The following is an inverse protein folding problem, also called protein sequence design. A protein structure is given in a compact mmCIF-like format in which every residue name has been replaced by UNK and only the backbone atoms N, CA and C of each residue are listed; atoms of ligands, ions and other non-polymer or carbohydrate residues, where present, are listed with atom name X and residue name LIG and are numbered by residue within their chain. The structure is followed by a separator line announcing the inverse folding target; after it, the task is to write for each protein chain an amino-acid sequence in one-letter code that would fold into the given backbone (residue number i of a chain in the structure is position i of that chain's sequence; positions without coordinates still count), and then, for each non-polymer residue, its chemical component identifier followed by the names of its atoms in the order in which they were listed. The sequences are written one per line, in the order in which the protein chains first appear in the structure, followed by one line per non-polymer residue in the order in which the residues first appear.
data_IF_839470972879
#
_entry.id   IF_839470972879
#
_cell.length_a   1.000
_cell.length_b   1.000
_cell.length_c   1.000
_cell.angle_alpha   90.00
_cell.angle_beta   90.00
_cell.angle_gamma   90.00
#
_symmetry.space_group_name_H-M   'P 1'
#
loop_
_entity.id
_entity.type
_entity.pdbx_description
1 polymer ?
#
# COMPACT_ATOMS: atom_id res chain seq x y z
N UNK A 1 -24.49 -42.40 -20.41
CA UNK A 1 -22.98 -42.50 -19.31
C UNK A 1 -21.99 -41.48 -20.11
N UNK A 2 -22.24 -40.16 -19.59
CA UNK A 2 -20.57 -39.56 -19.97
C UNK A 2 -20.06 -39.25 -18.76
N UNK A 3 -18.67 -39.92 -18.83
CA UNK A 3 -17.21 -39.98 -17.87
C UNK A 3 -17.02 -38.46 -18.00
N UNK A 4 -17.36 -38.13 -16.39
CA UNK A 4 -16.77 -36.91 -16.03
C UNK A 4 -15.06 -36.71 -16.20
N UNK A 5 -14.34 -36.28 -17.04
CA UNK A 5 -13.08 -36.38 -16.65
C UNK A 5 -12.98 -34.95 -15.56
N UNK A 6 -11.95 -34.86 -14.59
CA UNK A 6 -12.06 -33.45 -13.93
C UNK A 6 -11.28 -32.67 -14.66
N UNK A 7 -11.72 -31.57 -15.37
CA UNK A 7 -10.57 -30.65 -15.46
C UNK A 7 -9.68 -30.51 -14.55
N UNK A 8 -8.50 -30.69 -15.09
CA UNK A 8 -7.44 -30.38 -14.08
C UNK A 8 -7.15 -28.89 -14.05
N UNK A 9 -7.32 -28.00 -12.74
CA UNK A 9 -7.06 -26.41 -12.98
C UNK A 9 -5.52 -25.73 -13.89
N UNK A 10 -5.70 -25.10 -14.73
CA UNK A 10 -4.94 -24.99 -15.87
C UNK A 10 -4.24 -23.53 -14.91
N UNK A 11 -3.24 -23.98 -14.17
CA UNK A 11 -1.78 -23.03 -14.24
C UNK A 11 -2.25 -21.48 -13.48
N UNK A 12 -2.09 -21.74 -12.05
CA UNK A 12 -2.33 -20.67 -11.11
C UNK A 12 -1.20 -20.86 -10.29
N UNK A 13 -0.58 -22.12 -10.31
CA UNK A 13 0.65 -22.52 -9.58
C UNK A 13 2.31 -22.09 -9.59
N UNK A 14 2.10 -21.49 -11.14
CA UNK A 14 3.58 -21.07 -11.30
C UNK A 14 4.69 -20.43 -10.41
N UNK A 15 3.98 -18.86 -10.09
CA UNK A 15 4.82 -18.04 -8.72
C UNK A 15 4.44 -18.75 -7.27
N UNK A 16 2.55 -19.05 -7.13
CA UNK A 16 2.49 -19.67 -5.69
C UNK A 16 3.57 -20.78 -5.46
N UNK A 17 4.20 -21.83 -6.45
CA UNK A 17 5.02 -22.36 -6.28
C UNK A 17 6.61 -22.37 -6.11
N UNK A 18 6.87 -21.34 -6.34
CA UNK A 18 8.25 -20.45 -5.95
C UNK A 18 8.00 -19.77 -4.64
N UNK A 19 6.91 -19.13 -4.29
CA UNK A 19 7.19 -18.52 -3.03
C UNK A 19 7.04 -19.75 -2.00
N UNK A 20 6.87 -20.89 -2.11
CA UNK A 20 6.85 -21.47 -0.89
C UNK A 20 8.38 -22.26 -0.90
N UNK A 21 9.19 -22.21 -1.86
CA UNK A 21 10.79 -22.31 -1.96
C UNK A 21 11.41 -21.05 -1.02
N UNK A 22 12.39 -22.05 -0.39
CA UNK A 22 13.43 -21.29 0.42
C UNK A 22 14.56 -20.04 -0.18
N UNK A 23 14.58 -20.87 -1.30
CA UNK A 23 15.54 -20.46 -2.11
C UNK A 23 14.89 -18.77 -2.70
N UNK A 24 16.17 -17.39 -2.79
CA UNK A 24 15.75 -15.75 -2.91
C UNK A 24 14.97 -16.09 -4.50
N UNK A 25 13.89 -15.08 -4.53
CA UNK A 25 13.28 -15.58 -5.70
C UNK A 25 13.96 -13.97 -6.79
N UNK A 26 14.64 -14.13 -7.96
CA UNK A 26 14.59 -13.32 -8.64
C UNK A 26 13.99 -12.75 -8.86
N UNK A 27 13.86 -11.36 -9.53
CA UNK A 27 12.53 -10.34 -9.95
C UNK A 27 12.24 -10.70 -11.18
N UNK A 28 11.31 -10.60 -11.70
CA UNK A 28 10.33 -10.89 -13.01
C UNK A 28 9.62 -10.26 -13.15
N UNK A 29 9.40 -10.02 -14.48
CA UNK A 29 8.06 -8.92 -15.32
C UNK A 29 7.26 -9.35 -14.53
N UNK A 30 5.76 -9.10 -14.24
CA UNK A 30 4.71 -9.21 -13.93
C UNK A 30 4.15 -9.72 -15.00
N UNK A 31 3.15 -11.24 -14.61
CA UNK A 31 2.64 -11.73 -15.50
C UNK A 31 1.03 -11.73 -15.02
N UNK A 32 -0.03 -12.00 -16.00
CA UNK A 32 -1.52 -12.23 -15.80
C UNK A 32 -1.66 -13.44 -15.33
N UNK A 33 -0.47 -14.31 -15.50
CA UNK A 33 -0.63 -15.61 -14.79
C UNK A 33 -0.54 -15.98 -13.66
N UNK A 34 0.00 -14.95 -12.73
CA UNK A 34 -0.18 -15.13 -11.36
C UNK A 34 -1.76 -14.63 -10.90
N UNK A 35 -2.38 -14.06 -11.95
CA UNK A 35 -4.08 -13.18 -11.20
C UNK A 35 -4.55 -15.04 -10.81
N UNK A 36 -5.20 -15.15 -9.91
CA UNK A 36 -6.39 -16.07 -9.39
C UNK A 36 -7.11 -16.61 -10.57
N UNK A 37 -7.86 -17.91 -10.64
CA UNK A 37 -9.13 -17.81 -11.55
C UNK A 37 -10.11 -17.00 -10.79
N UNK A 38 -10.85 -16.91 -11.97
CA UNK A 38 -12.29 -15.69 -11.26
C UNK A 38 -13.11 -16.90 -10.20
N UNK A 39 -13.37 -16.38 -8.60
CA UNK A 39 -14.13 -16.82 -7.78
C UNK A 39 -12.93 -17.40 -6.50
N UNK A 40 -11.80 -17.46 -7.26
CA UNK A 40 -10.33 -17.74 -6.54
C UNK A 40 -9.65 -16.88 -5.48
N UNK A 41 -9.00 -17.44 -4.24
CA UNK A 41 -8.85 -16.07 -3.26
C UNK A 41 -7.42 -15.90 -3.28
N UNK A 42 -7.56 -14.62 -2.88
CA UNK A 42 -6.06 -14.28 -2.31
C UNK A 42 -5.06 -14.95 -1.26
N UNK A 43 -3.72 -15.74 -1.44
CA UNK A 43 -3.85 -16.52 -0.21
C UNK A 43 -3.47 -15.70 0.99
N UNK A 44 -3.59 -14.41 1.29
CA UNK A 44 -3.80 -13.22 1.93
C UNK A 44 -5.15 -13.51 2.83
N UNK A 45 -6.31 -13.97 1.85
CA UNK A 45 -7.93 -13.59 1.95
C UNK A 45 -8.13 -13.84 3.64
N UNK A 46 -8.97 -13.26 4.06
CA UNK A 46 -9.48 -13.22 5.33
C UNK A 46 -11.08 -14.48 5.71
N UNK A 47 -10.96 -14.72 4.54
CA UNK A 47 -12.25 -15.96 4.01
C UNK A 47 -11.27 -17.34 4.49
N UNK A 48 -9.85 -17.09 4.43
CA UNK A 48 -9.26 -18.41 4.36
C UNK A 48 -9.15 -18.89 5.82
N UNK A 49 -9.32 -19.80 6.30
CA UNK A 49 -9.14 -20.54 7.75
C UNK A 49 -7.48 -20.85 7.96
N UNK A 50 -6.22 -21.42 6.65
CA UNK A 50 -5.01 -21.95 6.88
C UNK A 50 -4.36 -20.77 5.52
N UNK A 51 -3.59 -20.65 6.32
CA UNK A 51 -1.93 -20.10 5.12
C UNK A 51 -1.42 -20.92 4.41
N UNK A 52 -0.83 -20.53 3.70
CA UNK A 52 -0.30 -21.12 2.08
C UNK A 52 0.65 -22.99 2.64
N UNK A 53 0.64 -22.68 4.10
CA UNK A 53 1.44 -24.00 4.66
C UNK A 53 0.99 -24.49 5.53
N UNK A 54 -0.93 -24.41 5.50
CA UNK A 54 -1.17 -25.33 6.12
C UNK A 54 -1.56 -25.36 7.33
N UNK A 55 -1.01 -24.35 7.93
CA UNK A 55 -1.39 -23.39 9.77
C UNK A 55 -2.54 -23.05 9.62
N UNK A 56 -3.26 -23.22 10.93
CA UNK A 56 -4.58 -22.51 10.94
C UNK A 56 -4.12 -21.08 10.85
N UNK A 57 -4.78 -20.12 10.76
CA UNK A 57 -4.88 -18.46 10.89
C UNK A 57 -5.18 -17.85 12.72
N UNK A 58 -4.62 -17.19 12.97
CA UNK A 58 -4.88 -16.66 14.16
C UNK A 58 -4.35 -17.78 15.14
N UNK A 59 -4.00 -19.22 15.31
CA UNK A 59 -3.19 -19.49 16.24
C UNK A 59 -1.43 -18.89 16.31
N UNK A 60 -1.06 -19.40 17.30
CA UNK A 60 0.07 -18.99 17.80
C UNK A 60 1.43 -19.10 16.92
N UNK A 61 1.35 -20.54 16.26
CA UNK A 61 1.97 -20.91 15.23
C UNK A 61 2.10 -20.20 14.14
N UNK A 62 0.99 -19.41 13.84
CA UNK A 62 0.86 -18.94 12.07
C UNK A 62 0.85 -17.43 12.71
N UNK A 63 1.59 -17.00 13.81
CA UNK A 63 1.80 -15.55 13.73
C UNK A 63 3.12 -15.06 14.19
N UNK A 64 3.20 -13.98 13.48
CA UNK A 64 5.02 -13.36 14.03
C UNK A 64 4.73 -11.68 14.63
N UNK A 65 4.66 -11.41 15.38
CA UNK A 65 3.86 -10.70 16.59
C UNK A 65 2.32 -10.08 16.27
N UNK A 66 2.35 -9.13 15.68
CA UNK A 66 1.05 -8.72 15.21
C UNK A 66 0.65 -9.16 13.91
N UNK A 67 1.49 -9.98 12.81
CA UNK A 67 1.49 -10.02 12.02
C UNK A 67 1.01 -11.97 11.85
N UNK A 68 -0.40 -12.05 10.98
CA UNK A 68 -0.69 -13.52 10.49
C UNK A 68 0.68 -13.69 9.41
N UNK A 69 1.26 -15.26 9.73
CA UNK A 69 2.18 -15.61 8.40
C UNK A 69 1.66 -16.19 7.70
N UNK A 70 1.40 -15.44 6.46
CA UNK A 70 1.10 -16.19 4.99
C UNK A 70 2.20 -17.21 4.43
N UNK A 71 3.51 -16.73 3.98
CA UNK A 71 4.30 -17.49 3.23
C UNK A 71 5.74 -17.27 4.56
N UNK A 72 6.31 -18.23 5.06
CA UNK A 72 7.22 -17.95 6.20
C UNK A 72 8.50 -17.36 5.38
N UNK A 73 9.33 -16.82 6.13
CA UNK A 73 9.82 -15.62 5.70
C UNK A 73 9.84 -15.04 4.64
N UNK A 74 9.19 -14.88 4.07
CA UNK A 74 8.86 -13.78 2.90
C UNK A 74 7.67 -13.30 2.90
N UNK A 75 6.18 -13.68 3.73
CA UNK A 75 5.29 -12.57 3.48
C UNK A 75 4.07 -12.71 4.75
N UNK A 76 3.72 -11.91 5.36
CA UNK A 76 3.21 -11.43 6.42
C UNK A 76 1.69 -10.41 5.96
N UNK A 77 0.33 -10.78 6.97
CA UNK A 77 -0.31 -9.66 6.58
C UNK A 77 -0.63 -8.94 7.69
N UNK A 78 -0.99 -7.99 7.79
CA UNK A 78 -1.87 -7.37 9.38
C UNK A 78 -3.00 -6.67 8.97
N UNK A 79 -3.79 -6.78 9.63
CA UNK A 79 -5.23 -6.22 9.58
C UNK A 79 -5.85 -5.27 10.92
N UNK A 80 -6.17 -3.91 10.15
CA UNK A 80 -6.62 -3.29 10.79
C UNK A 80 -8.37 -3.50 11.05
N UNK A 81 -8.93 -2.94 12.26
CA UNK A 81 -10.28 -3.16 12.21
C UNK A 81 -11.15 -1.98 11.44
N UNK A 82 -10.89 -0.72 10.97
CA UNK A 82 -11.63 0.06 10.03
C UNK A 82 -10.94 0.58 9.17
N UNK A 83 -12.39 0.86 8.04
CA UNK A 83 -12.46 0.79 6.85
C UNK A 83 -12.89 2.27 6.39
N UNK A 84 -12.62 3.01 5.56
CA UNK A 84 -12.67 4.33 4.71
C UNK A 84 -14.33 4.55 5.00
N UNK A 85 -15.16 3.88 4.86
CA UNK A 85 -16.27 3.44 4.16
C UNK A 85 -17.32 3.52 5.53
N UNK A 86 -16.21 2.87 6.71
CA UNK A 86 -16.85 2.71 8.17
C UNK A 86 -18.07 3.64 8.48
N UNK A 87 -19.24 3.40 9.28
CA UNK A 87 -20.17 4.40 9.74
C UNK A 87 -19.73 5.55 10.77
N UNK A 88 -18.24 5.47 11.35
CA UNK A 88 -18.41 6.05 11.96
C UNK A 88 -17.02 7.35 11.45
N UNK A 89 -17.32 7.36 10.07
CA UNK A 89 -16.84 8.74 9.55
C UNK A 89 -18.29 9.27 8.70
N UNK A 90 -18.02 10.64 8.62
CA UNK A 90 -19.16 11.22 8.04
C UNK A 90 -19.75 10.74 6.53
N UNK A 91 -21.09 10.49 6.34
CA UNK A 91 -21.54 9.99 4.79
C UNK A 91 -20.86 10.69 3.88
N UNK A 92 -20.78 12.09 3.90
CA UNK A 92 -19.96 13.23 3.06
C UNK A 92 -18.64 12.45 2.21
N UNK A 93 -18.08 12.23 3.24
CA UNK A 93 -16.24 12.19 3.13
C UNK A 93 -16.20 10.85 2.42
N UNK A 94 -16.92 9.20 3.32
CA UNK A 94 -16.62 8.10 2.82
C UNK A 94 -16.08 7.74 1.57
N UNK A 95 -15.09 6.83 1.90
CA UNK A 95 -14.65 6.69 0.51
C UNK A 95 -13.44 7.45 -0.45
N UNK A 96 -13.84 8.88 0.11
CA UNK A 96 -13.10 9.85 -0.76
C UNK A 96 -12.20 10.16 -0.20
N UNK A 97 -11.65 9.72 0.96
CA UNK A 97 -10.42 9.95 1.90
C UNK A 97 -9.17 8.85 1.59
N UNK A 98 -9.51 8.03 0.57
CA UNK A 98 -8.89 6.59 0.63
C UNK A 98 -7.20 6.92 -0.33
N UNK A 99 -7.23 8.13 -0.95
CA UNK A 99 -5.34 8.22 -0.92
C UNK A 99 -5.25 8.99 -0.28
N UNK A 100 -5.64 10.43 0.38
CA UNK A 100 -5.17 10.88 1.85
C UNK A 100 -4.51 9.84 2.85
N UNK A 101 -5.82 8.82 2.92
CA UNK A 101 -5.24 7.47 3.99
C UNK A 101 -3.87 6.98 3.15
N UNK A 102 -4.17 6.53 1.65
CA UNK A 102 -2.79 6.14 1.35
C UNK A 102 -1.23 6.82 1.59
N UNK A 103 -1.84 8.15 1.50
CA UNK A 103 -0.22 9.16 1.98
C UNK A 103 0.11 9.62 3.54
N UNK A 104 -0.98 8.57 4.09
CA UNK A 104 -0.77 8.29 5.81
C UNK A 104 0.10 7.52 5.85
N UNK A 105 -0.45 6.83 4.80
CA UNK A 105 0.42 5.01 5.53
C UNK A 105 2.28 5.43 4.83
N UNK A 106 2.07 6.22 4.10
CA UNK A 106 2.97 6.48 3.89
C UNK A 106 4.36 7.34 4.55
N UNK A 107 3.78 8.35 5.37
CA UNK A 107 4.13 9.49 6.34
C UNK A 107 4.60 8.13 7.69
N UNK A 108 3.63 7.07 7.88
CA UNK A 108 3.65 6.23 8.94
C UNK A 108 4.77 5.11 8.58
N UNK A 109 4.95 4.63 7.33
CA UNK A 109 6.20 3.85 7.18
C UNK A 109 7.31 4.26 7.28
N UNK A 110 7.58 5.98 6.94
CA UNK A 110 8.32 6.70 6.94
C UNK A 110 9.03 7.26 8.39
N UNK A 111 7.78 7.62 9.37
CA UNK A 111 8.14 7.40 10.81
C UNK A 111 8.98 6.24 11.17
N UNK A 112 7.91 5.53 11.44
CA UNK A 112 7.82 4.21 12.02
C UNK A 112 8.33 2.61 10.81
N UNK A 113 9.62 3.12 10.81
CA UNK A 113 10.96 2.31 9.54
C UNK A 113 10.70 1.00 10.27
N UNK A 114 10.57 0.07 11.34
CA UNK A 114 10.36 -0.85 11.37
C UNK A 114 9.22 -1.47 11.25
N UNK A 115 9.11 -1.93 10.03
CA UNK A 115 7.29 -2.13 9.42
C UNK A 115 7.00 -3.21 10.25
N UNK A 116 8.25 -4.32 11.19
CA UNK A 116 7.86 -5.58 11.90
C UNK A 116 7.41 -5.26 13.44
N UNK A 117 6.73 -3.88 13.77
CA UNK A 117 6.40 -3.45 14.95
C UNK A 117 5.57 -2.97 14.36
N UNK A 118 4.61 -2.89 13.12
CA UNK A 118 3.10 -2.30 12.97
C UNK A 118 2.07 -3.07 13.43
N UNK A 119 0.90 -2.21 14.25
CA UNK A 119 0.19 -2.89 14.83
C UNK A 119 -0.88 -2.65 14.00
N UNK A 120 -2.65 -3.98 14.83
CA UNK A 120 -3.65 -3.28 13.98
C UNK A 120 -4.17 -1.58 14.57
N UNK A 121 -3.72 -1.52 15.55
CA UNK A 121 -4.40 0.14 16.38
C UNK A 121 -3.43 1.11 15.49
N UNK A 122 -2.28 0.77 14.77
CA UNK A 122 -1.29 1.50 13.69
C UNK A 122 -1.91 1.85 12.67
N UNK A 123 -2.59 0.38 12.05
CA UNK A 123 -3.44 0.88 10.76
C UNK A 123 -4.78 1.54 11.00
N UNK A 124 -5.31 1.61 11.99
CA UNK A 124 -6.48 2.20 12.35
C UNK A 124 -6.64 3.68 12.29
N UNK A 125 -5.63 4.20 13.31
CA UNK A 125 -4.82 5.78 13.22
C UNK A 125 -4.81 5.75 11.68
N UNK A 126 -3.99 5.47 10.88
CA UNK A 126 -3.49 5.47 9.30
C UNK A 126 -5.03 6.17 8.75
N UNK A 127 -6.10 5.34 9.43
CA UNK A 127 -6.96 5.58 8.45
C UNK A 127 -8.51 7.06 8.72
N UNK A 128 -8.00 6.83 10.17
CA UNK A 128 -8.62 7.96 11.09
C UNK A 128 -7.98 9.78 10.59
N UNK A 129 -6.53 9.23 10.81
CA UNK A 129 -5.56 10.78 10.18
C UNK A 129 -5.50 10.87 8.79
N UNK A 130 -6.15 9.71 7.79
CA UNK A 130 -6.21 10.09 6.66
C UNK A 130 -7.20 11.00 6.13
N UNK A 131 -8.50 10.39 7.13
CA UNK A 131 -10.01 10.86 7.18
C UNK A 131 -9.48 12.49 7.62
N UNK A 132 -8.78 12.91 8.28
CA UNK A 132 -8.34 14.18 9.06
C UNK A 132 -8.21 14.65 7.83
N UNK A 133 -6.79 14.09 7.23
CA UNK A 133 -6.20 15.07 6.54
C UNK A 133 -7.11 15.42 5.49
N UNK A 134 -7.74 14.33 4.80
CA UNK A 134 -8.57 14.70 3.28
C UNK A 134 -9.56 15.64 4.36
N UNK A 135 -10.28 15.98 5.20
CA UNK A 135 -11.06 17.28 5.60
C UNK A 135 -10.32 18.72 5.69
N UNK A 136 -8.96 18.66 6.23
CA UNK A 136 -8.62 20.14 6.30
C UNK A 136 -8.14 20.57 5.06
N UNK A 137 -7.77 19.20 4.29
CA UNK A 137 -6.94 19.44 2.51
C UNK A 137 -8.50 19.83 1.92
N UNK A 138 -9.56 19.44 2.04
CA UNK A 138 -10.77 19.93 1.07
C UNK A 138 -11.42 21.45 1.67
N UNK A 139 -11.18 21.90 3.12
CA UNK A 139 -11.50 22.77 3.54
C UNK A 139 -10.37 24.09 2.43
N UNK A 140 -9.31 23.77 2.51
CA UNK A 140 -8.14 24.52 2.34
C UNK A 140 -8.07 24.31 0.70
N UNK A 141 -8.47 23.47 -0.28
CA UNK A 141 -8.73 23.56 -1.70
C UNK A 141 -10.16 22.74 -2.35
N UNK A 142 -10.25 23.68 -3.19
CA UNK A 142 -12.00 23.57 -4.06
C UNK A 142 -11.06 22.11 -4.81
N UNK A 143 -10.09 21.90 -5.16
CA UNK A 143 -9.62 20.72 -6.19
C UNK A 143 -8.35 19.92 -5.76
N UNK A 144 -8.89 18.79 -4.79
CA UNK A 144 -8.33 18.04 -4.09
C UNK A 144 -7.58 16.94 -5.04
N UNK A 145 -8.26 16.56 -6.22
CA UNK A 145 -7.98 16.05 -7.34
C UNK A 145 -6.94 16.29 -8.10
N UNK A 146 -6.92 17.78 -7.96
CA UNK A 146 -5.40 18.49 -8.80
C UNK A 146 -4.23 18.57 -7.37
N UNK A 147 -4.41 18.46 -6.84
CA UNK A 147 -2.79 18.25 -6.04
C UNK A 147 -2.12 16.64 -6.21
N UNK A 148 -3.05 15.86 -6.96
CA UNK A 148 -1.78 14.51 -7.35
C UNK A 148 -1.58 15.41 -8.70
N UNK A 149 -0.77 15.79 -9.27
CA UNK A 149 -0.47 16.75 -10.05
C UNK A 149 -0.24 16.01 -11.80
N UNK A 150 -1.65 16.30 -12.02
CA UNK A 150 -1.99 16.30 -13.61
C UNK A 150 -0.42 16.77 -14.19
N UNK A 151 0.08 16.19 -14.92
CA UNK A 151 1.27 16.63 -15.91
C UNK A 151 0.90 16.81 -17.02
N UNK A 152 -0.13 17.52 -17.17
CA UNK A 152 -0.44 18.32 -18.35
C UNK A 152 -0.43 20.27 -17.60
N UNK A 153 0.10 20.82 -18.55
CA UNK A 153 0.85 22.48 -18.99
C UNK A 153 -0.01 23.10 -17.94
N UNK A 154 0.98 23.82 -17.38
CA UNK A 154 0.54 25.34 -16.62
C UNK A 154 -0.19 24.62 -15.07
N UNK A 155 0.91 24.65 -13.87
CA UNK A 155 0.70 25.52 -12.76
C UNK A 155 1.59 26.16 -12.39
N UNK A 156 1.87 27.06 -11.76
CA UNK A 156 2.43 27.68 -10.67
C UNK A 156 1.95 27.82 -9.42
N UNK A 157 2.18 26.50 -8.68
CA UNK A 157 2.79 26.69 -7.11
C UNK A 157 3.63 25.78 -6.80
N UNK A 158 4.68 25.95 -5.71
CA UNK A 158 6.12 25.71 -5.79
C UNK A 158 6.62 24.16 -5.08
N UNK A 159 5.92 23.26 -5.24
CA UNK A 159 6.81 22.07 -4.80
C UNK A 159 8.32 22.04 -5.77
N UNK A 160 8.70 22.52 -5.96
CA UNK A 160 10.20 21.91 -6.02
C UNK A 160 10.26 20.68 -7.07
N UNK A 161 10.34 20.90 -8.27
CA UNK A 161 10.38 20.25 -9.13
C UNK A 161 12.27 19.72 -8.79
N UNK A 162 12.72 18.74 -8.84
CA UNK A 162 13.71 18.19 -8.72
C UNK A 162 13.67 17.77 -10.70
N UNK A 163 14.16 19.09 -11.49
CA UNK A 163 14.25 18.66 -12.78
C UNK A 163 15.24 17.17 -12.93
N UNK A 164 14.42 16.85 -14.03
CA UNK A 164 15.07 15.60 -15.03
C UNK A 164 14.79 14.33 -13.99
N UNK A 165 13.39 13.75 -14.53
CA UNK A 165 13.65 12.29 -15.10
C UNK A 165 13.91 12.08 -16.27
N UNK A 166 14.86 11.58 -15.99
CA UNK A 166 16.44 11.06 -17.31
C UNK A 166 15.54 10.37 -18.44
N UNK A 167 15.88 10.27 -19.09
CA UNK A 167 15.40 9.16 -20.36
C UNK A 167 15.79 7.53 -19.80
N UNK A 168 15.57 6.58 -19.94
CA UNK A 168 15.87 5.88 -20.67
C UNK A 168 15.09 5.01 -21.55
N UNK A 169 14.85 4.69 -22.95
CA UNK A 169 14.52 3.32 -23.90
C UNK A 169 13.18 2.99 -23.28
N UNK A 170 11.99 3.06 -24.30
CA UNK A 170 10.81 2.50 -24.20
C UNK A 170 10.08 3.98 -23.36
N UNK A 171 9.27 4.48 -24.17
CA UNK A 171 7.95 5.10 -23.44
C UNK A 171 7.20 4.52 -22.21
N UNK A 172 6.72 3.01 -22.38
CA UNK A 172 6.14 2.06 -21.44
C UNK A 172 7.22 1.55 -20.47
N UNK A 173 7.14 1.76 -19.66
CA UNK A 173 7.91 0.81 -18.59
C UNK A 173 6.56 -0.20 -18.08
N UNK A 174 7.03 -1.20 -17.48
CA UNK A 174 6.21 -2.34 -16.73
C UNK A 174 6.01 -2.31 -15.36
N UNK A 175 5.30 -2.46 -14.80
CA UNK A 175 5.24 -2.34 -13.41
C UNK A 175 6.79 -3.05 -12.87
N UNK A 176 7.42 -3.96 -12.95
CA UNK A 176 8.72 -4.48 -12.03
C UNK A 176 9.42 -2.93 -12.59
N UNK A 177 9.87 -2.90 -13.75
CA UNK A 177 10.23 -1.68 -14.02
C UNK A 177 10.58 -0.45 -13.34
N UNK A 178 9.02 0.11 -13.03
CA UNK A 178 8.91 1.49 -12.72
C UNK A 178 8.98 1.28 -11.36
N UNK A 179 8.98 0.24 -10.34
CA UNK A 179 9.30 0.18 -9.47
C UNK A 179 10.85 0.05 -9.22
N UNK A 180 11.43 -0.39 -9.85
CA UNK A 180 13.23 -0.35 -9.59
C UNK A 180 13.47 0.91 -9.99
N UNK A 181 13.06 1.72 -10.64
CA UNK A 181 13.18 3.03 -11.23
C UNK A 181 12.92 4.19 -10.05
N UNK A 182 11.46 4.08 -9.60
CA UNK A 182 11.00 4.23 -8.17
C UNK A 182 11.94 4.37 -7.00
N UNK A 183 12.59 2.97 -7.08
CA UNK A 183 13.46 2.89 -5.60
C UNK A 183 14.89 2.94 -5.33
N UNK A 184 15.50 3.69 -7.08
CA UNK A 184 16.18 3.95 -6.89
C UNK A 184 16.35 5.94 -6.59
N UNK A 185 15.10 6.58 -6.23
CA UNK A 185 15.17 7.99 -6.03
C UNK A 185 14.22 8.11 -4.35
N UNK A 186 13.53 7.32 -4.27
CA UNK A 186 12.27 7.27 -3.27
C UNK A 186 11.84 5.94 -2.42
N UNK A 187 11.81 6.40 -1.56
CA UNK A 187 11.08 4.85 0.01
C UNK A 187 9.55 4.53 -0.16
N UNK A 188 8.87 5.47 -0.53
CA UNK A 188 7.40 5.37 -0.03
C UNK A 188 6.83 6.33 -0.93
N UNK A 189 5.59 5.61 -1.79
CA UNK A 189 4.62 5.94 -3.03
C UNK A 189 3.36 5.74 -2.89
N UNK A 190 3.08 6.19 -3.40
CA UNK A 190 1.49 6.02 -3.56
C UNK A 190 0.85 4.63 -5.08
N UNK A 191 0.87 4.19 -5.68
CA UNK A 191 0.63 3.10 -7.06
C UNK A 191 -0.97 3.60 -6.84
N UNK A 192 -1.33 4.38 -7.86
CA UNK A 192 -2.46 4.36 -8.98
C UNK A 192 -2.97 3.72 -9.95
N UNK A 193 -4.20 3.01 -10.27
CA UNK A 193 -4.19 1.90 -11.29
C UNK A 193 -5.89 1.35 -11.13
N UNK A 194 -6.09 1.79 -12.12
CA UNK A 194 -7.92 2.07 -12.73
C UNK A 194 -8.70 2.75 -11.36
N UNK A 195 -8.81 3.45 -10.74
CA UNK A 195 -8.97 4.10 -9.67
C UNK A 195 -8.78 3.67 -8.09
N UNK A 196 -8.00 2.28 -8.09
CA UNK A 196 -7.76 1.90 -6.92
C UNK A 196 -6.24 2.39 -6.93
N UNK A 197 -6.06 2.70 -5.46
CA UNK A 197 -4.54 3.49 -4.87
C UNK A 197 -4.38 2.31 -3.59
N UNK A 198 -3.34 2.27 -3.80
CA UNK A 198 -2.48 1.56 -2.93
C UNK A 198 -1.03 2.16 -2.64
N UNK A 199 -0.95 2.33 -1.23
CA UNK A 199 0.43 3.00 -0.27
C UNK A 199 1.37 1.52 -0.50
N UNK A 200 2.95 1.66 -1.17
CA UNK A 200 3.81 1.05 -0.88
C UNK A 200 5.05 1.59 -0.40
N UNK A 201 6.38 0.67 -0.46
CA UNK A 201 7.61 1.19 -0.47
C UNK A 201 8.38 0.34 0.33
N UNK A 202 9.66 0.68 0.52
CA UNK A 202 10.76 -0.03 1.39
C UNK A 202 11.55 0.55 2.38
N UNK A 203 12.22 -0.63 3.31
CA UNK A 203 12.49 0.00 4.33
C UNK A 203 14.04 -0.63 4.53
N UNK A 204 15.32 -0.11 4.83
CA UNK A 204 16.16 -1.03 5.56
C UNK A 204 16.40 -1.08 6.92
N UNK A 205 15.34 -0.47 7.48
CA UNK A 205 15.42 -1.12 8.90
C UNK A 205 15.91 -2.44 9.27
N UNK A 206 16.26 -2.70 10.69
CA UNK A 206 15.67 -4.00 11.37
C UNK A 206 14.65 -3.73 11.75
N UNK A 207 13.99 -5.53 10.85
CA UNK A 207 12.40 -5.58 10.47
C UNK A 207 11.99 -4.94 9.38
N UNK A 208 12.37 -4.51 8.58
CA UNK A 208 12.30 -3.44 7.56
C UNK A 208 11.57 -4.52 6.61
N UNK A 209 12.38 -4.25 5.15
CA UNK A 209 11.34 -4.72 4.17
C UNK A 209 10.75 -3.99 2.82
N UNK A 210 9.88 -4.95 2.22
CA UNK A 210 8.86 -4.52 1.39
C UNK A 210 7.60 -4.21 2.13
N UNK A 211 6.49 -2.91 1.67
CA UNK A 211 4.78 -3.22 2.30
C UNK A 211 4.48 -2.39 0.72
N UNK A 212 3.24 -3.07 0.99
CA UNK A 212 1.73 -2.59 0.38
C UNK A 212 1.12 -2.28 1.72
N UNK A 213 0.26 -1.48 1.53
CA UNK A 213 -0.64 -1.09 2.37
C UNK A 213 -2.25 -0.44 1.41
N UNK A 214 -3.40 -1.40 1.54
CA UNK A 214 -4.42 -1.21 0.80
C UNK A 214 -5.55 -0.76 2.40
N UNK A 215 -6.74 0.07 1.73
CA UNK A 215 -7.63 0.43 2.70
C UNK A 215 -9.04 0.69 2.12
N UNK A 216 -8.80 0.32 0.67
CA UNK A 216 -10.47 0.28 -0.23
C UNK A 216 -11.20 -0.90 -0.31
N UNK A 217 -10.45 -2.57 0.15
CA UNK A 217 -10.60 -3.64 -0.31
C UNK A 217 -11.93 -3.98 0.51
N UNK A 218 -13.11 -4.38 0.32
CA UNK A 218 -14.58 -4.58 0.74
C UNK A 218 -14.84 -5.87 0.16
N UNK A 219 -15.47 -6.88 1.11
CA UNK A 219 -15.99 -7.74 0.79
C UNK A 219 -15.17 -8.66 -0.08
N UNK A 220 -15.89 -10.01 -1.03
CA UNK A 220 -14.49 -10.69 -1.80
C UNK A 220 -13.89 -9.91 -2.68
N UNK A 221 -12.45 -10.44 -3.21
CA UNK A 221 -12.45 -11.69 -2.23
C UNK A 221 -11.64 -11.83 -0.89
N UNK A 222 -11.41 -10.44 -0.67
CA UNK A 222 -10.15 -10.41 0.88
C UNK A 222 -10.99 -10.61 1.78
N UNK A 223 -12.47 -10.21 1.96
CA UNK A 223 -13.19 -10.14 3.32
C UNK A 223 -14.60 -10.99 3.32
N UNK A 224 -15.09 -11.13 4.36
CA UNK A 224 -16.25 -11.43 3.98
C UNK A 224 -17.30 -10.60 3.39
N UNK A 225 -18.64 -11.13 2.91
CA UNK A 225 -19.77 -10.15 2.53
C UNK A 225 -19.96 -8.87 3.34
N UNK A 226 -20.06 -8.19 2.84
CA UNK A 226 -20.42 -7.03 3.82
C UNK A 226 -19.18 -6.38 4.94
N UNK A 227 -18.27 -6.99 4.92
CA UNK A 227 -17.20 -6.63 5.62
C UNK A 227 -15.90 -5.53 4.95
N UNK A 228 -15.18 -5.00 5.55
CA UNK A 228 -14.29 -4.13 5.04
C UNK A 228 -13.31 -3.92 6.10
N UNK A 229 -11.97 -3.84 5.64
CA UNK A 229 -11.08 -3.03 6.74
C UNK A 229 -9.94 -2.80 6.00
N UNK A 230 -8.84 -1.64 6.42
CA UNK A 230 -7.49 -1.70 5.69
C UNK A 230 -6.71 -3.11 6.16
N UNK A 231 -5.60 -2.80 5.92
CA UNK A 231 -4.38 -4.18 5.90
C UNK A 231 -3.19 -3.68 4.97
N UNK A 232 -1.82 -4.17 5.43
CA UNK A 232 -0.88 -4.33 5.05
C UNK A 232 -0.12 -5.42 4.83
N UNK A 233 0.37 -5.69 3.71
CA UNK A 233 1.20 -7.25 3.25
C UNK A 233 2.79 -6.46 3.61
N UNK A 234 3.35 -7.47 4.05
CA UNK A 234 5.09 -7.17 4.45
C UNK A 234 5.36 -8.72 3.50
N UNK A 235 6.66 -7.93 2.85
CA UNK A 235 7.52 -8.74 1.85
C UNK A 235 8.90 -8.55 1.69
N UNK A 236 9.72 -9.63 2.25
CA UNK A 236 11.46 -9.15 1.94
C UNK A 236 12.15 -9.08 1.14
N UNK A 237 11.40 -9.55 -0.32
CA UNK A 237 11.51 -9.77 -1.66
C UNK A 237 11.03 -8.74 -2.62
N UNK A 238 10.97 -8.06 -3.44
CA UNK A 238 10.87 -7.06 -4.23
C UNK A 238 9.70 -7.94 -5.28
N UNK A 239 10.32 -9.05 -5.53
CA UNK A 239 9.65 -10.34 -6.01
C UNK A 239 8.06 -10.48 -5.46
N UNK A 240 8.22 -10.12 -4.29
CA UNK A 240 6.97 -10.59 -3.44
C UNK A 240 6.11 -9.29 -3.07
N UNK A 241 6.97 -8.49 -3.28
CA UNK A 241 5.77 -7.58 -3.12
C UNK A 241 5.37 -7.11 -4.54
N UNK A 242 5.78 -7.11 -5.74
CA UNK A 242 4.78 -7.08 -7.47
C UNK A 242 4.32 -8.47 -7.26
N UNK A 243 3.89 -9.21 -6.60
CA UNK A 243 3.07 -10.45 -6.51
C UNK A 243 2.18 -9.61 -5.81
N UNK A 244 2.48 -9.19 -4.38
CA UNK A 244 1.43 -8.78 -3.82
C UNK A 244 -0.11 -7.61 -4.76
N UNK A 245 0.88 -6.89 -5.24
CA UNK A 245 -0.08 -5.46 -6.14
C UNK A 245 -0.30 -6.10 -7.33
N UNK A 246 -0.10 -7.31 -8.05
CA UNK A 246 -0.33 -7.50 -9.21
C UNK A 246 -1.77 -8.54 -8.50
N UNK A 247 -1.89 -8.98 -7.40
CA UNK A 247 -2.94 -9.91 -7.12
C UNK A 247 -3.83 -8.78 -6.54
N UNK A 248 -3.83 -7.91 -5.72
CA UNK A 248 -4.56 -6.89 -4.73
C UNK A 248 -4.81 -5.95 -6.35
N UNK A 249 -4.10 -5.47 -7.00
CA UNK A 249 -4.74 -4.68 -8.50
C UNK A 249 -5.55 -5.59 -8.86
N UNK A 250 -5.71 -7.01 -9.24
CA UNK A 250 -6.41 -7.93 -10.35
C UNK A 250 -6.63 -7.31 -11.73
N UNK A 251 -5.63 -6.41 -12.17
CA UNK A 251 -6.30 -6.35 -13.60
C UNK A 251 -5.84 -7.08 -14.47
N UNK A 252 -6.79 -7.64 -15.63
CA UNK A 252 -7.06 -8.80 -16.08
C UNK A 252 -6.90 -8.14 -17.90
N UNK A 253 -6.89 -6.82 -18.30
CA UNK A 253 -6.12 -6.52 -19.52
C UNK A 253 -4.61 -6.15 -19.37
N UNK A 254 -4.60 -6.27 -20.81
CA UNK A 254 -3.05 -5.64 -20.66
C UNK A 254 -2.85 -4.31 -21.47
N UNK A 255 -2.16 -3.77 -21.33
CA UNK A 255 -1.55 -2.40 -21.70
C UNK A 255 -2.02 -0.88 -20.55
N UNK A 256 -2.13 -1.55 -19.46
CA UNK A 256 -3.32 -0.77 -18.32
C UNK A 256 -2.28 0.35 -18.14
N UNK A 257 -2.48 1.64 -18.03
CA UNK A 257 -1.70 2.95 -17.08
C UNK A 257 -2.20 2.84 -15.60
N UNK A 258 -0.72 2.60 -15.37
CA UNK A 258 -0.61 2.65 -14.03
C UNK A 258 0.23 4.29 -13.30
N UNK A 259 0.33 5.11 -12.27
CA UNK A 259 1.11 5.95 -11.91
C UNK A 259 1.73 5.54 -10.45
N UNK A 260 2.93 6.34 -10.87
CA UNK A 260 3.83 6.08 -9.07
C UNK A 260 4.30 7.67 -8.77
N UNK A 261 3.59 7.99 -7.56
CA UNK A 261 3.82 8.75 -6.98
C UNK A 261 5.03 8.84 -5.66
N UNK A 262 5.52 9.65 -5.65
CA UNK A 262 5.95 9.84 -4.28
C UNK A 262 5.47 10.77 -3.35
N UNK A 263 6.09 10.09 -1.67
CA UNK A 263 5.16 10.76 -0.97
C UNK A 263 6.92 11.02 0.25
N UNK A 264 7.04 12.29 0.15
CA UNK A 264 7.96 12.67 0.94
C UNK A 264 7.74 13.54 2.39
N UNK A 265 8.26 13.43 3.50
CA UNK A 265 8.04 14.02 4.67
C UNK A 265 9.03 14.97 4.81
N UNK A 266 8.79 16.39 4.25
CA UNK A 266 9.41 17.43 5.07
C UNK A 266 9.30 17.60 6.24
N UNK A 267 10.03 17.55 7.23
CA UNK A 267 10.22 18.10 8.50
C UNK A 267 10.28 20.05 8.80
N UNK A 268 8.97 20.33 8.67
CA UNK A 268 8.94 21.72 8.96
C UNK A 268 10.14 21.61 10.80
N UNK A 269 11.09 22.22 10.26
CA UNK A 269 11.90 22.73 11.46
C UNK A 269 11.07 24.29 11.92
N UNK A 270 10.70 23.97 13.27
CA UNK A 270 9.71 24.99 13.88
C UNK A 270 11.59 26.24 13.73
N UNK A 271 11.08 27.30 13.25
CA UNK A 271 12.54 28.08 13.80
C UNK A 271 12.66 28.50 15.07
N UNK A 272 14.12 29.30 14.91
CA UNK A 272 14.60 29.35 15.99
C UNK A 272 13.77 30.99 16.24
N UNK A 273 12.66 30.60 17.41
CA UNK A 273 12.20 32.00 17.92
C UNK A 273 10.72 31.98 18.44
N UNK A 274 10.53 31.24 19.66
CA UNK A 274 9.75 31.48 20.61
C UNK A 274 10.44 31.04 21.71
N UNK A 275 10.91 31.93 22.30
CA UNK A 275 11.40 32.30 23.79
C UNK A 275 10.40 32.87 24.47
N UNK A 276 9.73 31.63 25.43
CA UNK A 276 8.46 32.40 26.18
C UNK A 276 8.68 33.44 27.22
N UNK A 277 9.84 33.90 27.18
CA UNK A 277 10.15 35.03 27.89
C UNK A 277 10.26 36.33 27.82
N UNK A 278 9.98 36.82 26.21
CA UNK A 278 9.64 37.83 25.60
C UNK A 278 8.84 39.03 26.18
N UNK A 279 8.13 38.59 27.14
CA UNK A 279 6.80 39.23 27.27
C UNK A 279 6.85 40.25 28.82
N UNK A 280 8.12 40.53 29.08
CA UNK A 280 7.80 41.37 30.68
C UNK A 280 9.11 42.42 30.87
N UNK A 281 9.50 43.01 29.28
CA UNK A 281 10.11 44.44 29.35
C UNK A 281 9.67 45.00 28.72
N UNK A 282 8.87 45.80 28.68
CA UNK A 282 8.51 47.22 27.96
C UNK A 282 7.31 48.31 28.82
N UNK A 283 7.82 47.55 30.28
CA UNK A 283 7.21 49.39 30.83
C UNK A 283 8.37 50.11 31.41
N UNK A 284 8.43 51.08 31.47
CA UNK A 284 9.61 51.69 31.92
C UNK A 284 10.68 52.49 31.11
N UNK A 285 10.26 53.04 30.10
CA UNK A 285 11.18 54.11 29.69
C UNK A 285 10.59 54.90 28.74
#
# INVERSE_FOLDING_TARGET
MSSRHPEKPTSTGGILKHLRHTAPLPARSESMTWLLPRNSLPIWSRRLDYNLEGCQRHSEAARWRNYDVEVAGRMWSLWGGLHPCARWFDSTVRGRQTLAVCVVACCAASTFRSLGMWSPKLLDAIVVNGDRYYRTSVEQSERWDHLLGTCASSCRWSWWPSDRCSDPASTVMGLLEGLNYFFTRYQWGVLECQEQRLAFGHSSSREGGYFIYDCSAWGSPIFPDNMGASYALRATELQVLLYCMVVTLNVRRRNVEFRLYNVDLTRVSDGPGSDPNSKYESKYE
#
